data_IF_346073752039
#
_entry.id   IF_346073752039
#
_cell.length_a   1.000
_cell.length_b   1.000
_cell.length_c   1.000
_cell.angle_alpha   90.00
_cell.angle_beta   90.00
_cell.angle_gamma   90.00
#
_symmetry.space_group_name_H-M   'P 1'
#
loop_
_entity.id
_entity.type
_entity.pdbx_description
1 polymer ?
#
# COMPACT_ATOMS: atom_id res chain seq x y z
N UNK A 1 1.76 50.53 -14.44
CA UNK A 1 1.10 49.26 -15.29
C UNK A 1 2.56 48.35 -15.05
N UNK A 2 1.81 47.75 -13.86
CA UNK A 2 3.10 46.58 -13.21
C UNK A 2 3.11 45.33 -14.53
N UNK A 3 4.40 45.27 -14.41
CA UNK A 3 4.56 43.87 -15.69
C UNK A 3 4.61 42.68 -14.76
N UNK A 4 3.45 41.62 -15.19
CA UNK A 4 2.96 40.71 -15.07
C UNK A 4 4.40 40.08 -15.59
N UNK A 5 5.06 39.94 -16.02
CA UNK A 5 6.49 38.94 -16.39
C UNK A 5 7.75 38.46 -15.71
N UNK A 6 7.54 39.12 -14.40
CA UNK A 6 8.73 38.87 -13.31
C UNK A 6 8.11 37.60 -12.31
N UNK A 7 6.75 36.93 -12.56
CA UNK A 7 6.17 36.02 -11.65
C UNK A 7 6.01 34.34 -12.66
N UNK A 8 6.73 34.36 -13.76
CA UNK A 8 7.07 33.02 -14.69
C UNK A 8 8.19 32.89 -14.38
N UNK A 9 8.26 31.65 -13.70
CA UNK A 9 10.13 30.78 -13.76
C UNK A 9 10.10 30.41 -15.54
N UNK A 10 11.21 31.00 -15.83
CA UNK A 10 11.98 30.67 -17.40
C UNK A 10 11.15 29.08 -17.57
N UNK A 11 10.45 28.83 -18.45
CA UNK A 11 9.66 27.24 -18.77
C UNK A 11 10.70 27.20 -19.51
N UNK A 12 10.92 25.49 -19.11
CA UNK A 12 12.08 24.74 -19.59
C UNK A 12 10.82 23.69 -20.90
N UNK A 13 10.86 24.26 -22.22
CA UNK A 13 9.43 24.08 -22.59
C UNK A 13 10.28 22.47 -23.66
N UNK A 14 11.50 21.97 -22.93
CA UNK A 14 11.59 20.37 -22.83
C UNK A 14 12.13 19.86 -21.95
N UNK A 15 12.02 20.18 -20.59
CA UNK A 15 12.20 19.09 -19.48
C UNK A 15 10.77 18.79 -19.27
N UNK A 16 9.70 19.09 -19.40
CA UNK A 16 8.34 18.87 -19.04
C UNK A 16 8.01 17.43 -19.60
N UNK A 17 8.28 16.77 -20.57
CA UNK A 17 8.40 15.80 -21.38
C UNK A 17 9.18 14.54 -20.66
N UNK A 18 9.91 14.83 -20.17
CA UNK A 18 11.15 13.81 -18.87
C UNK A 18 10.91 13.49 -17.99
N UNK A 19 10.61 14.60 -17.12
CA UNK A 19 9.56 14.63 -16.17
C UNK A 19 8.22 13.95 -15.86
N UNK A 20 7.63 14.53 -16.67
CA UNK A 20 6.37 13.60 -16.45
C UNK A 20 6.00 12.27 -17.21
N UNK A 21 7.25 11.78 -17.75
CA UNK A 21 7.39 10.43 -18.02
C UNK A 21 7.99 9.57 -17.33
N UNK A 22 9.15 10.33 -16.46
CA UNK A 22 9.71 9.95 -15.67
C UNK A 22 8.38 9.06 -14.21
N UNK A 23 8.03 10.42 -13.81
CA UNK A 23 6.74 10.58 -12.96
C UNK A 23 5.61 9.10 -13.08
N UNK A 24 5.25 9.36 -14.59
CA UNK A 24 4.07 8.49 -15.03
C UNK A 24 5.29 6.92 -14.82
N UNK A 25 6.72 6.32 -15.38
CA UNK A 25 7.35 5.42 -15.31
C UNK A 25 6.84 4.92 -13.31
N UNK A 26 7.44 5.88 -12.93
CA UNK A 26 7.28 5.56 -11.14
C UNK A 26 6.48 5.50 -10.55
N UNK A 27 4.97 6.13 -11.24
CA UNK A 27 3.51 5.63 -10.97
C UNK A 27 2.96 4.87 -10.85
N UNK A 28 3.47 3.92 -12.38
CA UNK A 28 3.20 2.50 -12.68
C UNK A 28 4.12 1.91 -11.87
N UNK A 29 5.48 1.70 -11.50
CA UNK A 29 6.14 0.83 -11.10
C UNK A 29 5.92 0.53 -9.79
N UNK A 30 5.10 1.44 -8.72
CA UNK A 30 4.58 1.66 -8.07
C UNK A 30 2.59 1.34 -7.34
N UNK A 31 2.59 0.89 -8.90
CA UNK A 31 0.82 0.92 -9.34
C UNK A 31 1.66 -1.05 -9.44
N UNK A 32 2.59 -1.26 -9.95
CA UNK A 32 2.94 -2.75 -10.47
C UNK A 32 3.39 -4.04 -9.02
N UNK A 33 3.67 -3.23 -8.37
CA UNK A 33 4.20 -3.63 -6.86
C UNK A 33 3.09 -3.78 -6.24
N UNK A 34 2.26 -3.04 -6.37
CA UNK A 34 0.34 -2.72 -5.56
C UNK A 34 0.03 -4.12 -6.33
N UNK A 35 0.09 -3.89 -7.29
CA UNK A 35 -0.57 -5.36 -8.55
C UNK A 35 -0.44 -6.75 -7.62
N UNK A 36 1.62 -6.80 -7.77
CA UNK A 36 2.05 -8.09 -6.81
C UNK A 36 1.35 -8.41 -6.08
N UNK A 37 1.02 -7.49 -5.13
CA UNK A 37 0.71 -7.89 -3.50
C UNK A 37 -0.88 -8.64 -3.60
N UNK A 38 -1.24 -7.45 -4.23
CA UNK A 38 -3.27 -7.41 -5.28
C UNK A 38 -3.41 -8.91 -5.00
N UNK A 39 -2.80 -9.66 -5.99
CA UNK A 39 -2.48 -10.81 -6.46
C UNK A 39 -2.66 -11.96 -5.69
N UNK A 40 -1.43 -11.71 -5.01
CA UNK A 40 -1.34 -12.93 -3.90
C UNK A 40 -1.98 -12.87 -3.13
N UNK A 41 -2.29 -11.67 -2.35
CA UNK A 41 -4.08 -11.56 -1.62
C UNK A 41 -4.86 -11.99 -1.95
N UNK A 42 -5.27 -12.34 -2.93
CA UNK A 42 -6.52 -12.52 -3.94
C UNK A 42 -6.55 -14.34 -4.07
N UNK A 43 -5.17 -14.61 -4.08
CA UNK A 43 -4.80 -16.31 -4.41
C UNK A 43 -4.92 -16.72 -2.90
N UNK A 44 -4.81 -16.23 -1.76
CA UNK A 44 -4.66 -16.58 -0.30
C UNK A 44 -6.33 -16.51 0.15
N UNK A 45 -6.86 -15.68 -0.59
CA UNK A 45 -8.46 -15.38 0.20
C UNK A 45 -9.25 -16.20 -0.85
N UNK A 46 -8.76 -16.89 -2.17
CA UNK A 46 -9.09 -17.81 -2.91
C UNK A 46 -9.27 -19.31 -2.53
N UNK A 47 -8.07 -19.43 -2.13
CA UNK A 47 -8.09 -20.83 -1.53
C UNK A 47 -8.67 -20.99 -0.25
N UNK A 48 -8.68 -19.99 0.78
CA UNK A 48 -9.24 -19.85 1.59
C UNK A 48 -10.92 -19.98 1.72
N UNK A 49 -11.42 -19.80 0.54
CA UNK A 49 -12.82 -19.62 0.32
C UNK A 49 -13.21 -21.50 -0.20
N UNK A 50 -12.11 -21.69 -1.21
CA UNK A 50 -12.48 -22.85 -2.13
C UNK A 50 -12.18 -24.20 -0.71
N UNK A 51 -11.71 -24.05 0.14
CA UNK A 51 -11.52 -24.66 1.51
C UNK A 51 -12.84 -24.94 2.33
N UNK A 52 -13.53 -24.03 2.28
CA UNK A 52 -14.56 -24.02 2.95
C UNK A 52 -16.31 -24.28 1.91
N UNK A 53 -16.79 -25.27 2.01
CA UNK A 53 -18.06 -25.87 1.10
C UNK A 53 -18.92 -24.74 1.46
N UNK A 54 -19.25 -24.16 2.55
CA UNK A 54 -20.29 -23.23 2.40
C UNK A 54 -20.39 -21.66 2.04
N UNK A 55 -19.24 -21.46 1.29
CA UNK A 55 -18.59 -20.16 0.88
C UNK A 55 -18.14 -20.13 -0.78
N UNK A 56 -18.97 -21.22 -1.69
CA UNK A 56 -19.12 -21.31 -2.98
C UNK A 56 -20.09 -20.44 -3.86
N UNK A 57 -20.76 -19.77 -3.36
CA UNK A 57 -21.60 -18.69 -3.91
C UNK A 57 -20.35 -16.96 -4.06
N UNK A 58 -19.81 -16.89 -2.92
CA UNK A 58 -19.11 -15.88 -2.22
C UNK A 58 -17.90 -16.03 -3.48
N UNK A 59 -17.48 -17.17 -3.99
CA UNK A 59 -16.27 -17.43 -4.59
C UNK A 59 -16.72 -16.80 -6.04
N UNK A 60 -17.71 -17.34 -6.48
CA UNK A 60 -18.19 -16.58 -7.95
C UNK A 60 -18.47 -15.03 -8.12
N UNK A 61 -19.02 -14.70 -6.99
CA UNK A 61 -19.19 -12.84 -7.18
C UNK A 61 -17.56 -12.21 -6.74
N UNK A 62 -16.73 -12.65 -6.07
CA UNK A 62 -15.27 -12.33 -5.69
C UNK A 62 -14.43 -12.39 -7.23
N UNK A 63 -14.21 -13.39 -8.13
CA UNK A 63 -14.06 -13.50 -9.05
C UNK A 63 -14.70 -12.55 -10.56
N UNK A 64 -15.84 -12.32 -10.29
CA UNK A 64 -16.66 -11.68 -11.49
C UNK A 64 -15.75 -10.23 -10.67
N UNK A 65 -16.14 -9.35 -9.91
CA UNK A 65 -15.75 -8.46 -9.28
C UNK A 65 -14.39 -7.98 -9.21
N UNK A 66 -13.52 -9.27 -9.26
CA UNK A 66 -11.83 -8.95 -9.18
C UNK A 66 -11.14 -8.47 -10.63
N UNK A 67 -12.28 -9.50 -11.65
CA UNK A 67 -12.04 -9.00 -13.49
C UNK A 67 -12.22 -8.10 -13.76
N UNK A 68 -13.20 -7.24 -13.12
CA UNK A 68 -13.26 -5.63 -13.79
C UNK A 68 -12.80 -4.68 -12.64
N UNK A 69 -12.23 -4.88 -11.45
CA UNK A 69 -11.81 -3.68 -10.36
C UNK A 69 -10.68 -3.89 -10.80
N UNK A 70 -10.09 -5.09 -10.98
CA UNK A 70 -8.44 -4.78 -11.53
C UNK A 70 -7.38 -4.10 -12.06
N UNK A 71 -8.21 -4.04 -13.64
CA UNK A 71 -7.20 -3.04 -14.33
C UNK A 71 -7.79 -1.46 -13.92
N UNK A 72 -8.85 -1.11 -13.60
CA UNK A 72 -9.59 -0.18 -13.43
C UNK A 72 -8.74 0.57 -11.49
N UNK A 73 -7.98 -0.25 -10.76
CA UNK A 73 -7.54 0.14 -9.56
C UNK A 73 -6.41 -0.06 -10.04
N UNK A 74 -5.84 -0.57 -11.24
CA UNK A 74 -4.22 -0.38 -11.79
C UNK A 74 -4.38 0.65 -12.17
N UNK A 75 -4.73 1.20 -13.20
CA UNK A 75 -4.59 2.58 -14.14
C UNK A 75 -4.92 3.70 -12.80
N UNK A 76 -5.99 3.61 -12.20
CA UNK A 76 -6.26 4.70 -10.97
C UNK A 76 -5.14 4.93 -10.38
N UNK A 77 -4.47 3.94 -9.44
CA UNK A 77 -3.23 3.95 -8.76
C UNK A 77 -2.29 4.27 -9.20
N UNK A 78 -2.17 4.24 -10.41
CA UNK A 78 -0.75 4.88 -11.24
C UNK A 78 -0.68 6.06 -11.44
N UNK A 79 -2.59 6.58 -12.22
CA UNK A 79 -2.51 8.06 -12.18
C UNK A 79 -2.55 8.53 -10.79
N UNK A 80 -2.77 8.55 -9.67
CA UNK A 80 -2.63 8.88 -8.11
C UNK A 80 -1.60 8.90 -7.76
N UNK A 81 0.03 7.80 -8.33
CA UNK A 81 1.10 7.68 -7.79
C UNK A 81 1.97 8.36 -8.42
N UNK A 82 1.89 8.38 -9.82
CA UNK A 82 2.21 9.67 -10.92
C UNK A 82 2.26 11.33 -10.70
N UNK A 83 1.03 11.50 -9.89
CA UNK A 83 0.54 13.20 -9.25
C UNK A 83 0.90 12.92 -7.88
N UNK A 84 1.09 12.33 -7.08
CA UNK A 84 1.47 12.58 -5.63
C UNK A 84 3.08 12.83 -5.24
N UNK A 85 3.10 14.15 -5.05
CA UNK A 85 4.60 14.41 -5.03
C UNK A 85 5.30 13.55 -4.01
N UNK A 86 6.95 13.50 -4.63
CA UNK A 86 7.68 12.96 -3.77
C UNK A 86 7.72 12.77 -2.23
N UNK A 87 7.50 14.16 -1.56
CA UNK A 87 7.31 14.57 0.02
C UNK A 87 6.54 13.57 0.39
N UNK A 88 5.23 14.17 -0.02
CA UNK A 88 4.21 13.72 0.31
C UNK A 88 3.75 12.52 0.87
N UNK A 89 4.31 11.65 -1.04
CA UNK A 89 4.90 10.13 -0.75
C UNK A 89 5.66 9.60 0.48
N UNK A 90 6.60 10.48 0.81
CA UNK A 90 7.51 10.13 2.22
C UNK A 90 6.71 10.22 3.37
N UNK A 91 6.54 11.21 3.88
CA UNK A 91 5.51 11.44 4.59
C UNK A 91 4.03 10.57 4.83
N UNK A 92 3.87 9.51 3.95
CA UNK A 92 2.60 8.77 3.56
C UNK A 92 2.93 7.61 4.39
N UNK A 93 4.35 6.83 3.56
CA UNK A 93 5.13 6.05 4.21
C UNK A 93 5.60 5.73 5.79
N UNK A 94 5.91 6.82 5.42
CA UNK A 94 6.51 7.42 7.50
C UNK A 94 5.18 7.13 8.45
N UNK A 95 4.12 8.11 8.07
CA UNK A 95 3.16 7.58 8.90
C UNK A 95 2.43 6.15 8.70
N UNK A 96 2.51 5.38 8.02
CA UNK A 96 2.12 4.06 7.75
C UNK A 96 3.21 3.08 8.55
N UNK A 97 4.50 2.88 8.34
CA UNK A 97 5.28 2.67 9.07
C UNK A 97 5.24 2.55 10.71
N UNK A 98 4.82 3.98 11.09
CA UNK A 98 4.73 3.98 12.44
C UNK A 98 3.69 3.57 12.88
N UNK A 99 2.20 3.76 12.10
CA UNK A 99 1.25 3.20 12.56
C UNK A 99 1.13 1.51 12.64
N UNK A 100 2.28 0.89 11.83
CA UNK A 100 2.22 -0.73 11.51
C UNK A 100 3.24 -1.31 13.00
N UNK A 101 4.44 -0.72 13.30
CA UNK A 101 5.17 -1.05 14.34
C UNK A 101 4.57 -0.86 15.46
N UNK A 102 3.56 0.39 15.87
CA UNK A 102 2.30 0.59 16.85
C UNK A 102 1.20 -0.76 17.35
N UNK A 103 0.85 -0.80 15.69
CA UNK A 103 0.32 -2.22 15.84
C UNK A 103 1.03 -3.50 16.00
N UNK A 104 2.19 -3.71 15.49
CA UNK A 104 2.83 -4.86 15.85
C UNK A 104 3.71 -5.22 17.41
N UNK A 105 3.87 -4.08 17.71
CA UNK A 105 4.47 -3.64 19.37
C UNK A 105 2.78 -4.22 20.51
N UNK A 106 2.18 -4.05 20.08
CA UNK A 106 0.56 -3.82 20.86
C UNK A 106 -0.16 -5.83 20.69
N UNK A 107 0.31 -5.73 19.35
CA UNK A 107 0.15 -7.54 19.07
C UNK A 107 0.58 -8.92 19.16
N UNK A 108 1.94 -8.35 20.09
CA UNK A 108 2.58 -9.33 20.89
C UNK A 108 1.94 -10.00 21.84
N UNK A 109 0.71 -10.19 21.97
CA UNK A 109 -0.21 -10.60 23.45
C UNK A 109 -1.22 -11.63 22.57
N UNK A 110 -1.53 -11.55 21.46
CA UNK A 110 -2.66 -12.37 20.47
C UNK A 110 -2.65 -12.57 19.19
N UNK A 111 -4.07 -13.52 18.71
CA UNK A 111 -3.67 -14.58 17.12
C UNK A 111 -3.29 -13.49 16.41
N UNK A 112 -2.03 -14.14 15.70
CA UNK A 112 -1.37 -12.90 15.00
C UNK A 112 -1.86 -12.94 13.06
N UNK A 113 -2.47 -14.11 12.67
CA UNK A 113 -2.84 -14.29 11.22
C UNK A 113 -3.38 -13.20 10.84
N UNK A 114 -4.60 -13.00 11.03
CA UNK A 114 -5.96 -11.82 10.90
C UNK A 114 -5.31 -10.17 10.71
N UNK A 115 -4.92 -10.13 11.71
CA UNK A 115 -4.46 -8.28 11.99
C UNK A 115 -2.97 -8.23 10.75
N UNK A 116 -2.37 -9.43 10.38
CA UNK A 116 -1.22 -8.94 9.29
C UNK A 116 -1.90 -8.88 8.04
N UNK A 117 -3.02 -9.83 8.14
CA UNK A 117 -3.78 -9.90 6.52
C UNK A 117 -4.23 -8.55 6.35
N UNK A 118 -4.89 -7.87 7.88
CA UNK A 118 -5.60 -6.31 7.66
C UNK A 118 -4.52 -5.02 7.03
N UNK A 119 -3.48 -5.53 7.88
CA UNK A 119 -2.51 -4.64 7.77
C UNK A 119 -1.89 -4.56 6.28
N UNK A 120 -1.49 -5.96 5.32
CA UNK A 120 -1.34 -6.11 4.08
C UNK A 120 -2.48 -5.53 3.26
N UNK A 121 -3.63 -5.54 3.58
CA UNK A 121 -5.15 -4.77 3.08
C UNK A 121 -4.78 -3.39 2.92
N UNK A 122 -4.45 -2.75 4.28
CA UNK A 122 -4.09 -1.63 4.31
C UNK A 122 -3.09 -0.83 3.92
N UNK A 123 -2.16 -1.55 3.65
CA UNK A 123 -0.29 -0.55 3.42
C UNK A 123 -0.65 -0.62 1.73
N UNK A 124 -1.15 -0.98 0.82
CA UNK A 124 -1.77 -0.97 -0.40
C UNK A 124 -1.16 0.14 -1.30
N UNK A 125 -1.61 1.54 -0.35
CA UNK A 125 -1.57 2.41 -0.97
C UNK A 125 0.14 3.11 -0.77
N UNK A 126 0.45 2.88 0.57
CA UNK A 126 1.47 3.38 1.44
C UNK A 126 3.15 3.04 0.54
N UNK A 127 2.30 1.07 0.34
CA UNK A 127 3.67 -0.03 -0.09
C UNK A 127 3.83 1.07 -1.67
N UNK A 128 3.21 1.76 -2.79
CA UNK A 128 3.31 2.61 -3.72
C UNK A 128 3.89 3.27 -3.65
N UNK A 129 3.29 4.55 -3.01
CA UNK A 129 5.05 5.55 -2.56
C UNK A 129 6.04 5.04 -1.92
N UNK A 130 6.01 4.05 -0.96
CA UNK A 130 7.46 3.71 -0.23
C UNK A 130 8.05 3.11 -1.68
N UNK A 131 7.70 2.42 -2.79
CA UNK A 131 8.46 1.95 -3.72
C UNK A 131 8.91 3.53 -5.09
N UNK A 132 7.84 4.69 -4.80
CA UNK A 132 8.32 5.69 -5.49
C UNK A 132 9.39 6.21 -4.97
N UNK A 133 9.13 6.58 -3.66
CA UNK A 133 10.07 7.19 -2.54
C UNK A 133 11.99 6.74 -2.89
N UNK A 134 11.43 5.10 -2.59
CA UNK A 134 12.71 4.35 -2.95
C UNK A 134 13.20 4.54 -4.69
N UNK A 135 12.57 4.62 -5.47
CA UNK A 135 13.44 4.70 -6.86
C UNK A 135 13.85 6.65 -6.87
N UNK A 136 13.05 6.53 -6.37
CA UNK A 136 13.33 8.56 -6.28
C UNK A 136 14.95 8.52 -5.68
N UNK A 137 14.68 8.15 -4.84
CA UNK A 137 16.54 8.47 -3.94
C UNK A 137 17.23 7.55 -4.40
N UNK A 138 16.87 5.92 -4.98
CA UNK A 138 18.35 4.92 -5.67
C UNK A 138 18.78 5.76 -7.23
N UNK A 139 17.86 6.46 -8.16
CA UNK A 139 18.25 6.79 -8.77
C UNK A 139 18.43 8.36 -9.32
N UNK A 140 18.72 9.01 -7.67
CA UNK A 140 19.17 10.34 -8.17
C UNK A 140 20.83 10.29 -7.89
N UNK A 141 20.53 11.53 -9.39
CA UNK A 141 22.40 12.05 -9.76
C UNK A 141 22.81 10.51 -11.13
N UNK A 142 21.96 9.60 -11.75
CA UNK A 142 21.52 8.48 -12.33
C UNK A 142 22.25 9.37 -13.63
N UNK A 143 23.20 8.85 -14.54
CA UNK A 143 23.86 9.34 -15.77
C UNK A 143 22.25 9.13 -16.97
N UNK A 144 21.39 7.85 -17.02
CA UNK A 144 20.64 7.20 -17.72
C UNK A 144 19.26 6.68 -16.75
N UNK A 145 18.74 8.02 -16.05
CA UNK A 145 17.38 7.95 -15.31
C UNK A 145 16.01 6.99 -16.00
N UNK A 146 15.97 7.80 -17.14
CA UNK A 146 14.71 7.25 -18.01
C UNK A 146 14.95 5.84 -18.07
N UNK A 147 16.19 5.55 -18.85
CA UNK A 147 16.15 3.89 -19.23
C UNK A 147 16.44 3.12 -17.70
N UNK A 148 17.28 3.37 -16.81
CA UNK A 148 16.83 2.72 -15.70
C UNK A 148 15.33 2.54 -15.23
N UNK A 149 14.60 3.55 -14.96
CA UNK A 149 13.13 2.88 -15.11
C UNK A 149 12.33 2.53 -15.90
N UNK A 150 13.30 2.40 -17.17
CA UNK A 150 12.01 1.46 -18.15
C UNK A 150 13.01 0.33 -17.63
N UNK A 151 13.90 -0.28 -17.25
CA UNK A 151 14.14 -1.92 -17.20
C UNK A 151 13.69 -1.97 -15.63
N UNK A 152 13.41 -0.98 -14.40
CA UNK A 152 12.63 -1.52 -13.73
C UNK A 152 11.25 -1.76 -13.77
N UNK A 153 10.75 -0.66 -14.35
CA UNK A 153 9.14 -0.83 -15.11
C UNK A 153 8.86 -2.37 -15.83
N UNK A 154 10.12 -3.02 -16.32
CA UNK A 154 9.78 -3.76 -17.52
C UNK A 154 10.25 -5.34 -16.56
N UNK A 155 11.25 -5.52 -15.27
CA UNK A 155 10.97 -5.92 -13.75
C UNK A 155 9.47 -5.77 -13.64
N UNK A 156 8.95 -4.96 -13.10
CA UNK A 156 8.23 -4.73 -12.02
C UNK A 156 6.87 -5.34 -13.05
N UNK A 157 7.00 -5.14 -14.10
CA UNK A 157 5.67 -5.59 -15.08
C UNK A 157 5.92 -6.88 -15.09
N UNK A 158 7.03 -8.03 -15.69
CA UNK A 158 7.49 -8.96 -15.39
C UNK A 158 7.23 -9.65 -13.91
N UNK A 159 6.97 -9.43 -13.22
CA UNK A 159 6.93 -9.99 -11.81
C UNK A 159 5.13 -9.31 -11.79
N UNK A 160 4.24 -8.27 -11.74
CA UNK A 160 2.57 -8.13 -12.17
C UNK A 160 2.42 -9.42 -12.94
N UNK A 161 3.11 -9.01 -14.02
CA UNK A 161 2.16 -10.06 -15.02
C UNK A 161 2.24 -11.57 -14.51
N UNK A 162 3.24 -12.41 -14.14
CA UNK A 162 3.47 -13.58 -13.42
C UNK A 162 2.60 -13.44 -12.62
N UNK A 163 2.67 -12.72 -11.58
CA UNK A 163 1.59 -13.06 -10.63
C UNK A 163 -0.14 -12.58 -10.70
N UNK A 164 -0.52 -12.02 -11.77
CA UNK A 164 -1.64 -11.97 -12.39
C UNK A 164 -1.73 -13.50 -13.62
N UNK A 165 -0.80 -14.17 -14.00
CA UNK A 165 -1.00 -15.00 -14.46
C UNK A 165 -1.05 -16.61 -13.48
N UNK A 166 -0.43 -16.31 -12.29
CA UNK A 166 -0.53 -17.12 -11.26
C UNK A 166 -1.93 -17.71 -10.75
N UNK A 167 -2.00 -15.67 -10.75
CA UNK A 167 -3.81 -16.22 -9.58
C UNK A 167 -5.19 -16.17 -10.84
N UNK A 168 -5.06 -15.88 -12.18
CA UNK A 168 -6.32 -16.43 -13.30
C UNK A 168 -5.62 -17.85 -13.12
N UNK A 169 -4.19 -18.22 -13.17
CA UNK A 169 -4.46 -19.99 -13.36
C UNK A 169 -4.98 -20.82 -12.07
N UNK A 170 -5.02 -19.96 -10.66
CA UNK A 170 -5.06 -20.76 -9.32
C UNK A 170 -6.72 -20.60 -9.65
N UNK A 171 -7.39 -19.05 -10.14
CA UNK A 171 -9.14 -19.15 -10.03
C UNK A 171 -9.74 -20.07 -11.02
N UNK A 172 -9.32 -20.56 -12.22
CA UNK A 172 -9.59 -21.02 -13.12
C UNK A 172 -9.52 -22.87 -12.95
N UNK A 173 -8.37 -23.67 -12.33
CA UNK A 173 -7.40 -24.59 -12.57
C UNK A 173 -7.24 -25.43 -10.97
N UNK A 174 -7.47 -24.67 -10.32
CA UNK A 174 -7.17 -24.90 -9.19
C UNK A 174 -7.56 -26.34 -8.24
N UNK A 175 -9.18 -26.43 -8.17
CA UNK A 175 -9.87 -27.28 -8.27
C UNK A 175 -9.94 -28.70 -8.75
N UNK A 176 -9.15 -28.54 -10.41
CA UNK A 176 -8.82 -29.31 -10.93
C UNK A 176 -7.60 -30.16 -10.91
N UNK A 177 -6.63 -29.10 -10.75
CA UNK A 177 -5.32 -30.14 -10.84
C UNK A 177 -5.33 -30.06 -9.23
N UNK A 178 -5.78 -29.70 -8.35
CA UNK A 178 -5.58 -30.48 -6.94
C UNK A 178 -5.75 -31.89 -6.52
N UNK A 179 -6.95 -32.07 -7.39
CA UNK A 179 -7.29 -33.67 -7.33
C UNK A 179 -6.36 -34.50 -8.17
N UNK A 180 -5.70 -34.08 -9.49
CA UNK A 180 -5.06 -34.38 -10.39
C UNK A 180 -3.47 -34.52 -9.93
N UNK A 181 -2.97 -33.34 -9.45
CA UNK A 181 -1.72 -33.59 -8.97
C UNK A 181 -0.89 -33.45 -9.78
N UNK A 182 -1.19 -32.73 -11.10
CA UNK A 182 0.11 -32.47 -12.25
C UNK A 182 0.77 -31.43 -12.47
N UNK A 183 0.43 -30.40 -12.10
CA UNK A 183 0.84 -28.65 -12.13
C UNK A 183 1.82 -28.76 -10.93
N UNK A 184 2.63 -28.12 -10.81
CA UNK A 184 3.84 -27.63 -10.11
C UNK A 184 3.77 -26.63 -9.09
N UNK A 185 3.06 -25.90 -9.96
CA UNK A 185 2.15 -24.54 -9.27
C UNK A 185 1.04 -24.39 -8.51
N UNK A 186 0.20 -25.41 -8.58
CA UNK A 186 -0.87 -26.06 -7.61
C UNK A 186 -0.34 -26.54 -6.86
N UNK A 187 0.84 -27.61 -7.11
CA UNK A 187 1.21 -28.59 -6.18
C UNK A 187 1.97 -27.74 -4.98
N UNK A 188 2.75 -27.11 -5.19
CA UNK A 188 3.47 -25.64 -4.70
C UNK A 188 2.30 -25.04 -3.63
N UNK A 189 1.40 -23.85 -4.51
CA UNK A 189 0.40 -23.50 -3.70
C UNK A 189 -0.21 -24.49 -2.39
N UNK A 190 -0.63 -25.56 -3.20
CA UNK A 190 -1.40 -26.38 -2.19
C UNK A 190 -0.50 -26.92 -0.78
N UNK A 191 0.93 -26.74 -0.86
CA UNK A 191 1.99 -27.10 0.09
C UNK A 191 2.03 -26.25 1.09
N UNK A 192 2.28 -24.86 0.51
CA UNK A 192 2.80 -23.39 1.08
C UNK A 192 1.82 -22.36 1.33
N UNK A 193 0.35 -22.42 1.03
CA UNK A 193 -0.65 -21.54 0.52
C UNK A 193 -0.44 -20.62 2.69
N UNK A 194 -0.34 -21.69 3.39
CA UNK A 194 -0.20 -21.15 4.97
C UNK A 194 0.94 -20.33 5.32
N UNK A 195 2.19 -20.76 4.15
CA UNK A 195 3.56 -19.69 4.67
C UNK A 195 3.44 -18.78 3.62
N UNK A 196 2.80 -17.94 2.66
CA UNK A 196 2.04 -16.89 1.55
C UNK A 196 2.19 -16.06 2.39
N UNK A 197 1.26 -15.59 3.61
CA UNK A 197 1.64 -14.47 4.07
C UNK A 197 2.60 -14.01 5.04
N UNK A 198 3.56 -15.32 5.34
CA UNK A 198 4.52 -14.91 5.80
C UNK A 198 5.65 -14.69 4.69
N UNK A 199 5.64 -15.20 3.57
CA UNK A 199 7.02 -14.74 2.84
C UNK A 199 6.49 -12.97 2.63
N UNK A 200 4.88 -13.29 2.24
CA UNK A 200 4.98 -11.68 1.71
C UNK A 200 5.09 -10.46 2.70
N UNK A 201 4.86 -10.77 4.30
CA UNK A 201 5.24 -10.12 5.17
C UNK A 201 6.64 -10.14 5.03
N UNK A 202 8.02 -10.99 4.82
CA UNK A 202 8.90 -10.76 4.77
C UNK A 202 9.76 -9.46 3.50
N UNK A 203 8.77 -9.66 2.42
CA UNK A 203 8.88 -8.95 1.25
C UNK A 203 8.32 -7.29 1.80
N UNK A 204 7.30 -7.53 1.95
CA UNK A 204 6.94 -5.83 2.60
C UNK A 204 7.94 -5.44 3.74
N UNK A 205 8.00 -5.98 4.57
CA UNK A 205 9.17 -5.66 5.54
C UNK A 205 10.42 -5.08 4.85
N UNK A 206 10.70 -5.86 3.33
CA UNK A 206 12.36 -5.69 3.24
C UNK A 206 11.68 -3.92 2.09
N UNK A 207 11.11 -3.84 1.47
CA UNK A 207 10.04 -2.71 0.97
C UNK A 207 10.10 -1.82 1.69
N UNK A 208 9.16 -1.68 2.54
CA UNK A 208 9.33 -0.24 3.56
C UNK A 208 10.41 0.02 4.13
N UNK A 209 11.32 -1.18 4.84
CA UNK A 209 12.53 -0.09 5.14
C UNK A 209 13.63 0.47 4.24
N UNK A 210 13.17 0.20 3.06
CA UNK A 210 14.17 0.63 2.08
C UNK A 210 13.53 1.97 1.88
N UNK A 211 11.90 1.78 1.57
CA UNK A 211 11.05 3.04 1.78
C UNK A 211 11.30 3.93 2.97
N UNK A 212 11.66 3.87 4.63
CA UNK A 212 11.40 4.42 5.16
C UNK A 212 12.95 5.19 5.10
N UNK A 213 14.21 4.69 4.76
CA UNK A 213 15.56 5.25 4.61
C UNK A 213 15.28 5.89 3.43
N UNK A 214 15.05 5.92 2.06
CA UNK A 214 14.58 6.84 1.22
C UNK A 214 13.58 7.96 1.94
N UNK A 215 12.52 7.78 2.17
CA UNK A 215 11.62 8.69 2.62
C UNK A 215 12.51 9.68 4.00
N UNK A 216 13.23 9.08 5.03
CA UNK A 216 13.87 10.14 5.95
C UNK A 216 15.27 10.99 4.70
N UNK A 217 15.46 10.13 3.89
CA UNK A 217 16.54 10.91 2.82
C UNK A 217 16.23 12.19 2.31
N UNK A 218 15.22 12.03 1.93
CA UNK A 218 14.35 12.97 0.71
C UNK A 218 13.58 13.87 1.62
N UNK A 219 12.91 13.41 3.08
CA UNK A 219 12.79 14.66 3.76
C UNK A 219 14.01 15.75 4.29
N UNK A 220 14.77 14.90 5.16
CA UNK A 220 16.02 15.32 5.30
C UNK A 220 16.53 16.72 4.30
N UNK A 221 16.71 16.37 3.13
CA UNK A 221 17.62 17.00 1.91
C UNK A 221 16.42 18.30 1.65
N UNK A 222 15.18 18.50 2.21
CA UNK A 222 14.28 19.88 1.50
C UNK A 222 15.02 20.58 3.08
N UNK A 223 15.71 20.45 4.02
CA UNK A 223 16.10 20.85 5.11
C UNK A 223 17.52 21.78 5.16
N UNK A 224 17.94 23.31 5.30
CA UNK A 224 19.48 23.53 5.14
C UNK A 224 19.65 23.15 6.08
N UNK A 225 19.32 23.39 7.32
CA UNK A 225 20.34 23.20 8.42
C UNK A 225 19.53 21.71 9.29
N UNK A 226 20.60 21.28 10.67
CA UNK A 226 20.41 20.51 11.46
C UNK A 226 19.65 20.43 12.31
N UNK A 227 19.97 21.88 12.63
CA UNK A 227 18.68 22.83 13.98
C UNK A 227 17.92 22.85 13.58
N UNK A 228 17.08 23.05 12.52
CA UNK A 228 16.10 23.37 11.96
C UNK A 228 14.64 22.73 11.77
N UNK A 229 15.80 21.43 11.38
CA UNK A 229 15.07 19.88 11.16
C UNK A 229 14.79 19.06 12.36
N UNK A 230 15.35 19.21 13.57
CA UNK A 230 14.97 19.08 14.53
C UNK A 230 13.94 19.56 15.17
N UNK A 231 14.38 20.84 15.32
CA UNK A 231 13.26 22.03 15.66
C UNK A 231 11.78 21.59 15.02
N UNK A 232 12.06 21.13 14.42
CA UNK A 232 10.60 21.16 13.21
C UNK A 232 10.23 19.07 13.59
N UNK A 233 10.71 18.66 13.70
CA UNK A 233 10.39 16.92 13.51
C UNK A 233 10.00 16.55 15.09
N UNK A 234 10.55 17.50 15.98
CA UNK A 234 10.40 16.95 17.51
C UNK A 234 8.58 17.70 17.73
N UNK A 235 7.96 18.40 17.49
CA UNK A 235 6.86 18.62 16.98
C UNK A 235 5.91 17.80 16.50
N UNK A 236 6.31 17.44 15.45
CA UNK A 236 5.69 16.78 14.09
C UNK A 236 5.24 15.36 14.80
N UNK A 237 6.94 14.70 14.96
CA UNK A 237 6.18 13.28 15.64
C UNK A 237 5.89 13.23 17.11
N UNK A 238 6.13 14.24 18.03
CA UNK A 238 4.95 14.39 19.20
C UNK A 238 3.33 13.98 18.91
N UNK A 239 2.86 15.24 18.35
CA UNK A 239 1.65 15.63 17.45
C UNK A 239 0.93 14.22 16.95
N UNK A 240 2.27 13.49 15.82
CA UNK A 240 1.88 12.75 15.46
C UNK A 240 1.48 11.11 15.86
N UNK A 241 2.62 11.07 16.94
CA UNK A 241 2.67 9.45 17.66
C UNK A 241 1.56 9.73 18.84
N UNK A 242 1.15 11.56 19.26
CA UNK A 242 -0.32 10.90 19.82
C UNK A 242 -1.54 11.06 19.33
N UNK A 243 -1.87 11.73 18.01
CA UNK A 243 -2.36 11.23 17.04
C UNK A 243 -2.46 9.70 16.83
N UNK A 244 -1.54 8.94 16.84
CA UNK A 244 -1.54 7.63 16.14
C UNK A 244 -1.74 6.84 17.24
N UNK A 245 -1.61 7.08 18.97
CA UNK A 245 -2.04 6.39 19.67
C UNK A 245 -3.51 6.74 20.32
N UNK A 246 -4.09 7.90 20.09
CA UNK A 246 -5.05 8.35 20.38
C UNK A 246 -5.95 7.85 19.47
N UNK A 247 -5.65 7.47 18.37
CA UNK A 247 -6.54 6.77 17.23
C UNK A 247 -6.27 5.19 17.43
N UNK A 248 -5.13 4.72 17.80
CA UNK A 248 -5.12 3.15 18.38
C UNK A 248 -6.05 2.30 19.35
N UNK A 249 -5.77 3.81 20.36
CA UNK A 249 -6.95 3.32 21.47
C UNK A 249 -8.63 3.56 21.33
N UNK A 250 -9.01 4.48 20.27
CA UNK A 250 -10.68 4.50 19.81
C UNK A 250 -10.59 3.55 19.15
N UNK A 251 -9.41 2.51 18.16
CA UNK A 251 -9.77 1.23 17.68
C UNK A 251 -10.19 0.33 18.45
N UNK A 252 -9.28 0.44 19.53
CA UNK A 252 -9.66 -1.10 20.44
C UNK A 252 -10.72 -0.92 21.17
N UNK A 253 -11.68 0.38 21.28
CA UNK A 253 -12.96 0.34 21.75
C UNK A 253 -13.93 0.18 20.97
N UNK A 254 -13.89 0.01 19.34
CA UNK A 254 -15.25 0.11 18.66
C UNK A 254 -14.36 -0.75 16.80
N UNK A 255 -14.43 -1.64 16.82
CA UNK A 255 -14.24 -2.40 15.71
C UNK A 255 -15.19 -2.59 15.06
N UNK A 256 -15.78 -1.67 14.44
CA UNK A 256 -17.16 -1.27 13.14
C UNK A 256 -15.99 -0.58 11.71
N UNK A 257 -17.13 -1.16 10.44
CA UNK A 257 -16.42 -0.84 9.49
C UNK A 257 -16.44 0.58 8.80
N UNK A 258 -16.85 1.29 9.73
CA UNK A 258 -16.68 2.77 9.39
C UNK A 258 -15.80 3.17 10.35
N UNK A 259 -15.32 2.80 11.06
CA UNK A 259 -13.95 3.10 11.52
C UNK A 259 -12.83 3.31 10.65
N UNK A 260 -12.53 2.68 9.53
CA UNK A 260 -11.41 2.47 8.34
C UNK A 260 -11.59 3.87 7.66
N UNK A 261 -12.91 4.34 7.28
CA UNK A 261 -12.56 5.47 6.67
C UNK A 261 -12.63 6.38 7.60
N UNK A 262 -13.28 6.33 8.78
CA UNK A 262 -12.69 7.62 9.93
C UNK A 262 -11.47 7.83 9.80
N UNK A 263 -10.28 6.79 10.10
CA UNK A 263 -9.19 6.56 10.66
C UNK A 263 -8.24 7.12 9.20
N UNK A 264 -8.69 6.75 8.26
CA UNK A 264 -7.94 7.75 6.84
C UNK A 264 -7.95 8.99 7.11
N UNK A 265 -9.21 9.88 7.11
CA UNK A 265 -9.64 10.76 7.25
C UNK A 265 -8.90 11.52 8.16
N UNK A 266 -8.93 11.67 9.55
CA UNK A 266 -7.90 11.98 10.32
C UNK A 266 -6.69 11.75 10.62
N UNK A 267 -6.30 11.07 10.03
CA UNK A 267 -5.20 10.70 9.69
C UNK A 267 -4.42 11.75 8.35
N UNK A 268 -5.00 11.35 7.63
CA UNK A 268 -4.80 12.59 6.43
C UNK A 268 -5.02 13.85 6.74
N UNK A 269 -6.15 14.35 7.29
CA UNK A 269 -6.24 15.54 8.54
C UNK A 269 -5.12 15.91 9.23
N UNK A 270 -4.64 15.51 9.94
CA UNK A 270 -3.25 15.33 10.90
C UNK A 270 -2.32 15.87 9.36
N UNK A 271 -2.06 15.11 8.52
CA UNK A 271 -0.89 15.60 7.38
C UNK A 271 -1.03 16.69 7.02
N UNK A 272 -2.40 16.98 6.48
CA UNK A 272 -2.88 18.67 5.86
C UNK A 272 -2.31 19.28 7.37
N UNK A 273 -2.60 19.18 8.65
CA UNK A 273 -2.86 20.24 9.39
C UNK A 273 -1.14 20.68 9.60
N UNK A 274 -0.67 19.38 9.44
CA UNK A 274 0.89 19.34 8.98
C UNK A 274 1.74 19.74 8.27
N UNK A 275 0.50 20.05 6.92
CA UNK A 275 1.85 20.33 5.89
C UNK A 275 1.16 21.64 5.92
N UNK A 276 0.17 22.77 6.26
CA UNK A 276 -0.62 24.04 6.34
C UNK A 276 0.52 24.65 7.00
N UNK A 277 1.24 24.20 7.91
CA UNK A 277 1.94 25.06 8.88
C UNK A 277 2.97 24.63 8.33
N UNK A 278 4.00 24.09 7.50
CA UNK A 278 5.35 23.67 6.96
C UNK A 278 5.59 23.97 5.75
N UNK A 279 4.54 23.64 4.98
CA UNK A 279 4.44 22.57 3.40
C UNK A 279 4.25 23.91 2.19
N UNK A 280 4.48 23.65 1.08
CA UNK A 280 4.12 24.40 0.09
C UNK A 280 3.00 23.95 -0.54
N UNK A 281 2.11 25.08 -1.02
CA UNK A 281 0.67 24.88 -1.53
C UNK A 281 0.68 23.64 -2.44
N UNK A 282 1.90 23.51 -3.18
CA UNK A 282 1.38 21.96 -3.90
C UNK A 282 1.42 20.95 -3.19
N UNK A 283 2.37 21.16 -1.91
CA UNK A 283 2.16 19.50 -1.38
C UNK A 283 0.44 19.38 -0.50
N UNK A 284 0.20 20.74 -0.49
CA UNK A 284 -1.36 20.30 0.21
C UNK A 284 -2.47 19.75 -1.24
N UNK A 285 -1.82 19.82 -2.48
CA UNK A 285 -2.63 18.95 -3.41
C UNK A 285 -2.59 18.11 -3.14
N UNK A 286 -1.18 17.25 -3.06
CA UNK A 286 -0.33 16.12 -3.38
C UNK A 286 -1.15 15.35 -1.94
N UNK A 287 -1.38 15.99 -0.48
CA UNK A 287 -2.19 15.45 0.10
C UNK A 287 -3.61 14.66 0.00
N UNK A 288 -4.43 15.80 -0.68
CA UNK A 288 -6.14 15.80 -1.46
C UNK A 288 -5.92 14.14 -2.34
N UNK A 289 -4.74 14.39 -3.51
CA UNK A 289 -4.33 13.60 -4.27
C UNK A 289 -4.04 12.09 -3.44
N UNK A 290 -3.38 12.12 -2.36
CA UNK A 290 -2.88 11.28 -1.99
C UNK A 290 -3.84 10.46 -0.90
N UNK A 291 -5.06 11.43 -0.19
CA UNK A 291 -6.26 10.75 0.60
C UNK A 291 -7.20 9.93 -0.74
N UNK A 292 -7.35 10.61 -1.77
CA UNK A 292 -7.91 9.89 -2.75
C UNK A 292 -7.57 8.55 -3.09
N UNK A 293 -6.03 8.73 -3.60
CA UNK A 293 -5.53 7.32 -3.62
C UNK A 293 -5.57 6.59 -2.56
N UNK A 294 -5.76 6.57 -1.86
CA UNK A 294 -6.10 5.63 -0.69
C UNK A 294 -7.34 5.04 -0.41
N UNK A 295 -8.48 5.98 -0.51
CA UNK A 295 -10.00 5.69 -0.63
C UNK A 295 -9.87 5.03 -1.68
N UNK A 296 -8.98 4.81 -3.08
CA UNK A 296 -9.38 3.98 -3.69
C UNK A 296 -8.49 2.89 -3.69
N UNK A 297 -8.04 2.61 -3.01
CA UNK A 297 -7.40 1.24 -2.54
C UNK A 297 -7.87 0.64 -1.48
N UNK A 298 -9.04 1.74 -0.70
CA UNK A 298 -9.59 0.88 0.68
C UNK A 298 -10.94 0.15 -0.07
N UNK A 299 -11.26 1.23 -1.24
CA UNK A 299 -12.34 0.88 -1.97
C UNK A 299 -12.80 -0.40 -3.05
N UNK A 300 -10.94 -0.66 -3.17
CA UNK A 300 -10.85 -1.61 -4.03
C UNK A 300 -10.32 -3.34 -3.10
N UNK A 301 -10.18 -2.99 -2.00
CA UNK A 301 -9.87 -3.76 -1.14
C UNK A 301 -10.88 -4.58 -0.30
N UNK A 302 -12.44 -3.16 -0.35
CA UNK A 302 -13.18 -3.93 0.90
C UNK A 302 -13.83 -5.16 1.03
N UNK A 303 -13.85 -5.92 -0.20
CA UNK A 303 -14.46 -7.24 0.11
C UNK A 303 -13.40 -8.28 0.19
N UNK A 304 -12.35 -8.21 0.33
CA UNK A 304 -11.11 -8.38 0.88
C UNK A 304 -11.22 -8.50 2.46
N UNK A 305 -11.24 -7.09 2.39
CA UNK A 305 -11.37 -6.62 4.14
C UNK A 305 -12.38 -7.45 4.77
N UNK A 306 -13.84 -7.09 4.22
CA UNK A 306 -14.73 -8.46 4.85
C UNK A 306 -14.63 -9.75 5.06
N UNK A 307 -13.94 -10.10 3.88
CA UNK A 307 -13.75 -11.76 4.33
C UNK A 307 -12.78 -11.79 5.24
N UNK A 308 -11.71 -10.96 5.15
CA UNK A 308 -10.52 -10.71 6.33
C UNK A 308 -10.92 -10.98 7.77
N UNK A 309 -12.53 -9.63 8.41
CA UNK A 309 -13.12 -10.16 9.23
C UNK A 309 -14.06 -11.14 9.32
N UNK A 310 -14.54 -11.42 8.26
CA UNK A 310 -15.14 -12.87 8.77
C UNK A 310 -14.08 -14.20 9.42
N UNK A 311 -13.18 -14.21 8.67
CA UNK A 311 -11.97 -15.21 9.13
C UNK A 311 -11.88 -14.71 10.26
N UNK A 312 -11.44 -13.51 10.90
CA UNK A 312 -11.59 -13.37 12.55
C UNK A 312 -12.54 -13.78 13.30
N UNK A 313 -13.83 -13.64 12.55
CA UNK A 313 -14.78 -14.53 14.00
C UNK A 313 -14.77 -16.11 13.62
N UNK A 314 -14.16 -16.44 12.39
CA UNK A 314 -14.53 -18.38 12.04
C UNK A 314 -13.23 -19.00 13.08
N UNK A 315 -12.14 -18.03 13.33
CA UNK A 315 -11.00 -18.47 14.43
C UNK A 315 -11.37 -18.13 15.34
N UNK A 316 -12.61 -17.44 15.92
CA UNK A 316 -13.15 -17.51 17.61
C UNK A 316 -14.34 -18.79 17.28
N UNK A 317 -13.94 -20.07 17.17
CA UNK A 317 -14.90 -20.70 18.02
C UNK A 317 -14.07 -22.33 18.62
N UNK A 318 -13.60 -22.57 19.52
CA UNK A 318 -13.67 -23.78 20.10
C UNK A 318 -12.70 -23.98 21.52
N UNK A 319 -13.26 -22.79 22.08
CA UNK A 319 -12.77 -23.04 23.95
C UNK A 319 -14.42 -22.72 24.17
N UNK A 320 -14.60 -23.37 25.29
CA UNK A 320 -15.77 -22.92 26.16
C UNK A 320 -17.08 -23.70 25.39
N UNK A 321 -16.90 -24.81 25.17
CA UNK A 321 -18.04 -25.72 25.51
C UNK A 321 -18.04 -26.78 26.63
N UNK A 322 -18.50 -26.71 27.92
CA UNK A 322 -18.29 -27.74 28.67
C UNK A 322 -19.16 -28.67 28.68
N UNK A 323 -18.91 -29.87 28.16
CA UNK A 323 -19.48 -31.00 28.17
C UNK A 323 -19.86 -31.78 29.68
N UNK A 324 -21.34 -31.31 29.38
CA UNK A 324 -21.71 -32.24 30.90
C UNK A 324 -21.73 -32.09 32.29
#
# INVERSE_FOLDING_TARGET
MFSLTSWLPSLPSLDWGSSLLDSLLQGLIGACGVSVLGSFMKIYFFIYCVNDPKRKKEKEYLVSQWAVLEPLHLLGLTAFLAVVGVRVAALVVLEFSLRAVSMLLTLNKGPLVPEFLQLFLLCQYSLGCGLTCSLSFLLEGAPHRTLNLLLSLGLAGLLASGARRLYHHACRLYELHSCEQYCGACLTLLAKWHDLPTLLGCALRVAFLVGDVAAVALINRDFLTTSEAVRFWTPLTICYTLLVIYMQEEQRHHPSTRSQYQTVFVRMGGLFILLLTVGRWLDLMGVFISLFGELWCLASSRVLLDLCQKQDLSQIPSVVAPSQ
#
